data_IF_348074163451
#
_entry.id   IF_348074163451
#
_cell.length_a   1.000
_cell.length_b   1.000
_cell.length_c   1.000
_cell.angle_alpha   90.00
_cell.angle_beta   90.00
_cell.angle_gamma   90.00
#
_symmetry.space_group_name_H-M   'P 1'
#
loop_
_entity.id
_entity.type
_entity.pdbx_description
1 polymer ?
#
# COMPACT_ATOMS: atom_id res chain seq x y z
N UNK A 1 -4.77 -0.11 -22.68
CA UNK A 1 -4.52 -0.57 -21.17
C UNK A 1 -3.39 -1.52 -20.86
N UNK A 2 -2.27 -1.41 -20.51
CA UNK A 2 -1.42 -2.40 -20.14
C UNK A 2 -1.52 -3.71 -19.38
N UNK A 3 -1.44 -4.67 -19.54
CA UNK A 3 -1.78 -6.38 -18.61
C UNK A 3 -0.16 -6.74 -18.96
N UNK A 4 0.32 -7.38 -17.73
CA UNK A 4 1.47 -8.21 -17.51
C UNK A 4 1.19 -9.17 -17.05
N UNK A 5 1.91 -10.44 -17.61
CA UNK A 5 1.85 -11.82 -16.91
C UNK A 5 2.67 -11.88 -16.05
N UNK A 6 3.18 -12.55 -14.59
CA UNK A 6 4.09 -12.52 -13.77
C UNK A 6 3.69 -13.91 -13.50
N UNK A 7 4.13 -15.24 -13.39
CA UNK A 7 3.62 -16.34 -13.41
C UNK A 7 2.76 -16.89 -13.45
N UNK A 8 1.51 -17.35 -12.77
CA UNK A 8 0.43 -17.93 -13.10
C UNK A 8 -0.77 -16.58 -12.69
N UNK A 9 -0.33 -15.17 -12.55
CA UNK A 9 -1.30 -14.00 -12.59
C UNK A 9 -0.94 -12.56 -13.85
N UNK A 10 -2.08 -11.92 -14.12
CA UNK A 10 -1.88 -11.26 -14.72
C UNK A 10 -2.40 -9.84 -14.40
N UNK A 11 -1.42 -8.96 -14.03
CA UNK A 11 -1.30 -7.88 -13.48
C UNK A 11 -2.04 -6.14 -14.36
N UNK A 12 -2.85 -5.86 -14.10
CA UNK A 12 -3.96 -4.85 -14.73
C UNK A 12 -2.92 -3.67 -13.89
N UNK A 13 -2.40 -2.55 -14.88
CA UNK A 13 -1.88 -1.81 -14.33
C UNK A 13 -2.04 0.13 -15.12
N UNK A 14 -2.14 1.17 -14.69
CA UNK A 14 -2.09 2.60 -15.48
C UNK A 14 -0.27 2.84 -15.33
N UNK A 15 0.41 3.40 -16.27
CA UNK A 15 0.67 5.10 -16.46
C UNK A 15 0.80 6.10 -17.19
N UNK A 16 1.08 6.67 -16.45
CA UNK A 16 0.92 8.14 -16.33
C UNK A 16 2.53 8.76 -15.91
N UNK A 17 2.40 10.39 -17.39
CA UNK A 17 3.43 10.66 -17.11
C UNK A 17 5.25 10.44 -17.90
N UNK A 18 6.09 10.66 -17.36
CA UNK A 18 7.05 10.87 -17.59
C UNK A 18 8.02 11.05 -16.79
N UNK A 19 9.76 10.72 -16.98
CA UNK A 19 10.72 11.30 -16.00
C UNK A 19 11.07 9.76 -15.22
N UNK A 20 11.38 10.01 -13.89
CA UNK A 20 11.80 8.99 -13.20
C UNK A 20 10.48 7.60 -12.66
N UNK A 21 11.10 6.58 -12.72
CA UNK A 21 10.04 5.76 -12.17
C UNK A 21 9.15 5.68 -11.02
N UNK A 22 7.77 6.02 -10.41
CA UNK A 22 7.52 5.81 -9.02
C UNK A 22 6.13 4.86 -9.40
N UNK A 23 6.32 3.76 -8.74
CA UNK A 23 5.48 3.07 -8.09
C UNK A 23 4.41 3.32 -7.22
N UNK A 24 3.19 3.85 -7.60
CA UNK A 24 1.92 3.55 -6.84
C UNK A 24 1.54 2.71 -5.91
N UNK A 25 1.51 2.38 -4.66
CA UNK A 25 0.94 0.81 -3.97
C UNK A 25 -0.34 1.17 -3.02
N UNK A 26 -1.65 0.32 -3.42
CA UNK A 26 -2.66 1.19 -2.93
C UNK A 26 -2.93 0.16 -1.88
N UNK A 27 -3.77 0.85 -0.91
CA UNK A 27 -4.23 -0.28 0.66
C UNK A 27 -4.82 -1.52 0.28
N UNK A 28 -5.18 -2.17 1.43
CA UNK A 28 -6.28 -3.37 1.50
C UNK A 28 -7.39 -3.20 1.02
N UNK A 29 -8.36 -2.35 0.43
CA UNK A 29 -9.44 -2.53 -0.38
C UNK A 29 -9.79 -1.46 -1.81
N UNK A 30 -7.94 -1.00 -2.21
CA UNK A 30 -7.79 -0.04 -2.95
C UNK A 30 -7.86 -0.42 -4.17
N UNK A 31 -7.72 0.51 -5.47
CA UNK A 31 -7.08 -0.15 -6.64
C UNK A 31 -6.08 0.88 -7.16
N UNK A 32 -5.14 0.57 -8.07
CA UNK A 32 -4.23 1.26 -8.52
C UNK A 32 -4.27 2.85 -8.14
N UNK A 33 -5.03 3.53 -9.03
CA UNK A 33 -5.33 4.85 -8.94
C UNK A 33 -6.21 5.44 -8.02
N UNK A 34 -6.69 4.63 -7.17
CA UNK A 34 -8.05 4.97 -6.31
C UNK A 34 -7.46 5.32 -4.89
N UNK A 35 -7.37 6.88 -4.70
CA UNK A 35 -6.66 7.23 -3.58
C UNK A 35 -5.68 8.53 -4.14
N UNK A 36 -5.04 8.15 -5.17
CA UNK A 36 -3.89 8.86 -5.97
C UNK A 36 -3.96 9.60 -7.43
N UNK A 37 -5.51 9.96 -7.10
CA UNK A 37 -5.91 11.05 -8.40
C UNK A 37 -5.43 12.12 -8.61
N UNK A 38 -5.25 12.93 -7.23
CA UNK A 38 -4.87 14.04 -7.08
C UNK A 38 -3.32 14.16 -7.16
N UNK A 39 -2.10 13.12 -6.84
CA UNK A 39 -0.73 12.20 -7.20
C UNK A 39 -0.54 12.43 -8.49
N UNK A 40 -1.87 11.69 -9.00
CA UNK A 40 -1.91 11.77 -10.81
C UNK A 40 -1.62 12.35 -11.76
N UNK A 41 -2.49 13.74 -11.02
CA UNK A 41 -2.38 15.25 -11.56
C UNK A 41 -1.29 15.89 -11.86
N UNK A 42 -0.99 15.71 -10.17
CA UNK A 42 0.35 16.79 -10.01
C UNK A 42 1.88 16.28 -10.12
N UNK A 43 2.07 14.97 -9.77
CA UNK A 43 3.31 14.28 -9.96
C UNK A 43 3.77 13.84 -11.36
N UNK A 44 2.72 13.62 -12.29
CA UNK A 44 3.04 13.36 -13.66
C UNK A 44 4.11 14.29 -14.57
N UNK A 45 4.26 15.43 -14.19
CA UNK A 45 5.19 16.18 -14.89
C UNK A 45 6.37 15.76 -14.90
N UNK A 46 7.05 15.41 -12.89
CA UNK A 46 7.93 14.86 -13.07
C UNK A 46 8.41 13.69 -13.05
N UNK A 47 7.71 12.73 -12.54
CA UNK A 47 7.88 10.92 -12.50
C UNK A 47 6.79 10.31 -13.93
N UNK A 48 7.10 9.19 -14.22
CA UNK A 48 6.44 8.17 -14.39
C UNK A 48 5.96 7.29 -13.38
N UNK A 49 4.26 7.82 -13.58
CA UNK A 49 3.81 7.05 -12.51
C UNK A 49 2.83 5.62 -12.71
N UNK A 50 3.42 4.79 -12.10
CA UNK A 50 2.71 3.44 -12.29
C UNK A 50 1.87 2.98 -11.11
N UNK A 51 0.72 2.50 -11.42
CA UNK A 51 -0.25 2.00 -10.48
C UNK A 51 -0.88 0.53 -11.03
N UNK A 52 -0.03 -0.76 -10.34
CA UNK A 52 -0.61 -1.79 -10.35
C UNK A 52 -2.07 -2.32 -9.63
N UNK A 53 -2.83 -2.69 -10.55
CA UNK A 53 -3.83 -3.70 -9.58
C UNK A 53 -3.26 -5.00 -8.63
N UNK A 54 -2.95 -5.16 -7.90
CA UNK A 54 -2.00 -6.02 -7.34
C UNK A 54 -3.44 -7.30 -7.29
N UNK A 55 -2.58 -8.52 -7.27
CA UNK A 55 -3.28 -9.76 -7.86
C UNK A 55 -4.50 -9.84 -6.74
N UNK A 56 -5.68 -10.37 -6.98
CA UNK A 56 -7.13 -10.10 -6.41
C UNK A 56 -7.45 -9.00 -6.35
N UNK A 57 -7.17 -8.10 -6.90
CA UNK A 57 -8.09 -6.30 -7.45
C UNK A 57 -7.88 -6.00 -8.15
N UNK A 58 -9.41 -5.68 -8.40
CA UNK A 58 -9.50 -5.05 -9.83
C UNK A 58 -9.69 -5.52 -10.44
N UNK A 59 -8.60 -5.31 -11.92
CA UNK A 59 -8.94 -6.10 -13.17
C UNK A 59 -7.56 -6.77 -13.21
N UNK A 60 -6.79 -7.06 -12.18
CA UNK A 60 -6.04 -8.24 -12.09
C UNK A 60 -6.70 -9.57 -12.24
N UNK A 61 -5.64 -10.51 -12.19
CA UNK A 61 -6.20 -11.75 -11.71
C UNK A 61 -6.94 -11.96 -10.44
N UNK A 62 -8.57 -12.82 -10.56
CA UNK A 62 -8.68 -12.65 -9.56
C UNK A 62 -7.96 -14.11 -8.35
N UNK A 63 -8.26 -13.72 -7.26
CA UNK A 63 -7.86 -14.78 -6.26
C UNK A 63 -8.99 -15.08 -5.80
N UNK A 64 -8.83 -16.21 -4.71
CA UNK A 64 -10.27 -16.86 -3.61
C UNK A 64 -9.44 -17.47 -2.93
N UNK A 65 -8.82 -16.36 -1.92
CA UNK A 65 -8.10 -16.61 -0.48
C UNK A 65 -6.68 -16.33 -0.49
N UNK A 66 -6.48 -14.83 0.59
CA UNK A 66 -4.89 -14.52 1.02
C UNK A 66 -4.88 -15.04 2.47
N UNK A 67 -3.73 -15.57 2.27
CA UNK A 67 -3.17 -15.64 4.26
C UNK A 67 -2.16 -14.73 4.90
N UNK A 68 -1.64 -15.18 5.77
CA UNK A 68 -1.16 -14.15 6.72
C UNK A 68 0.41 -13.59 6.21
N UNK A 69 0.69 -14.31 4.70
CA UNK A 69 2.07 -13.88 4.20
C UNK A 69 1.66 -12.96 3.09
N UNK A 70 -0.06 -12.43 2.90
CA UNK A 70 -0.28 -12.15 1.53
C UNK A 70 0.78 -10.50 1.48
N UNK A 71 1.03 -9.79 1.94
CA UNK A 71 2.26 -8.95 1.96
C UNK A 71 3.15 -9.20 1.47
N UNK A 72 3.99 -10.44 1.93
CA UNK A 72 5.23 -10.89 1.11
C UNK A 72 4.86 -11.05 -0.19
N UNK A 73 3.55 -11.96 -0.09
CA UNK A 73 3.42 -12.33 -1.20
C UNK A 73 3.43 -11.67 -2.42
N UNK A 74 2.53 -10.39 -2.54
CA UNK A 74 2.18 -8.81 -2.38
C UNK A 74 3.48 -8.20 -3.26
N UNK A 75 4.26 -8.13 -2.26
CA UNK A 75 6.08 -7.60 -2.72
C UNK A 75 6.76 -8.22 -3.49
N UNK A 76 6.75 -9.93 -3.21
CA UNK A 76 7.29 -10.51 -4.63
C UNK A 76 6.98 -10.79 -5.68
N UNK A 77 5.39 -10.36 -6.21
CA UNK A 77 4.95 -10.26 -7.47
C UNK A 77 4.87 -8.64 -7.77
N UNK A 78 5.30 -7.75 -6.74
CA UNK A 78 5.54 -5.92 -7.73
C UNK A 78 6.94 -6.32 -8.01
N UNK A 79 8.08 -7.43 -7.02
CA UNK A 79 8.81 -7.02 -7.54
C UNK A 79 9.05 -7.81 -9.13
N UNK A 80 8.77 -9.04 -9.34
CA UNK A 80 8.38 -9.91 -10.20
C UNK A 80 7.48 -8.85 -11.73
N UNK A 81 6.66 -8.22 -11.48
CA UNK A 81 5.86 -6.88 -12.33
C UNK A 81 7.09 -5.66 -12.95
N UNK A 82 7.79 -5.36 -11.76
CA UNK A 82 9.36 -4.91 -12.50
C UNK A 82 9.93 -5.02 -13.35
N UNK A 83 10.33 -6.44 -13.30
CA UNK A 83 11.16 -7.07 -14.03
C UNK A 83 10.57 -7.21 -15.35
N UNK A 84 9.24 -7.87 -15.41
CA UNK A 84 8.51 -7.97 -16.45
C UNK A 84 8.31 -6.72 -17.44
N UNK A 85 7.90 -5.54 -16.34
CA UNK A 85 8.55 -4.21 -17.45
C UNK A 85 9.24 -3.73 -17.39
N UNK A 86 10.35 -4.11 -17.75
CA UNK A 86 11.63 -3.88 -17.18
C UNK A 86 12.38 -2.51 -16.56
N UNK A 87 11.78 -2.55 -15.34
CA UNK A 87 11.91 -1.45 -14.14
C UNK A 87 13.44 -1.59 -13.60
N UNK A 88 14.40 -1.71 -13.67
CA UNK A 88 15.02 -1.93 -12.60
C UNK A 88 15.26 -1.49 -11.10
N UNK A 89 15.17 -0.47 -11.13
CA UNK A 89 15.42 0.58 -9.78
C UNK A 89 13.78 1.31 -9.96
N UNK A 90 13.40 1.68 -8.90
CA UNK A 90 12.15 2.66 -9.05
C UNK A 90 11.86 3.37 -7.18
N UNK A 91 11.45 4.31 -7.29
CA UNK A 91 11.00 4.84 -6.51
C UNK A 91 8.99 4.52 -6.16
N UNK A 92 9.00 4.45 -4.63
CA UNK A 92 7.74 3.54 -4.35
C UNK A 92 7.15 4.49 -3.10
N UNK A 93 5.73 4.73 -3.76
CA UNK A 93 4.69 5.40 -2.89
C UNK A 93 3.79 4.45 -2.08
N UNK A 94 3.89 4.18 -0.76
CA UNK A 94 2.48 3.01 -0.27
C UNK A 94 1.82 3.42 0.59
N UNK A 95 0.33 3.37 0.48
CA UNK A 95 -0.62 3.57 1.02
C UNK A 95 -1.13 3.00 2.10
N UNK A 96 -1.44 2.70 3.33
CA UNK A 96 -2.05 1.52 4.11
C UNK A 96 -1.33 -0.08 4.07
N UNK A 97 -1.86 -1.12 3.76
CA UNK A 97 -0.87 -2.13 2.65
C UNK A 97 -0.29 -2.28 1.81
N UNK A 98 -0.19 -0.95 1.20
CA UNK A 98 0.83 -0.63 0.34
C UNK A 98 2.32 -0.66 0.61
N UNK A 99 2.14 0.47 1.69
CA UNK A 99 3.49 0.70 2.63
C UNK A 99 4.18 -0.40 3.34
N UNK A 100 3.25 -1.17 3.77
CA UNK A 100 3.84 -2.64 4.22
C UNK A 100 4.36 -3.41 3.43
N UNK A 101 3.91 -3.38 2.11
CA UNK A 101 4.28 -4.03 1.03
C UNK A 101 5.78 -3.07 0.25
N UNK A 102 5.59 -1.85 0.43
CA UNK A 102 6.89 -1.50 -0.03
C UNK A 102 7.70 -1.78 0.86
N UNK A 103 7.80 -1.58 2.21
CA UNK A 103 8.96 -2.08 3.02
C UNK A 103 9.16 -3.50 2.79
N UNK A 104 8.49 -4.32 2.77
CA UNK A 104 8.69 -5.91 2.26
C UNK A 104 9.31 -5.56 0.45
N UNK A 105 9.28 -5.19 0.17
CA UNK A 105 10.08 -4.97 -1.44
C UNK A 105 11.27 -4.44 -0.71
N UNK A 106 11.90 -3.62 -0.32
CA UNK A 106 12.66 -3.28 -0.08
C UNK A 106 13.63 -3.81 0.93
N UNK A 107 12.91 -4.59 1.96
CA UNK A 107 13.48 -6.12 2.55
C UNK A 107 13.87 -7.12 1.60
N UNK A 108 13.30 -7.27 0.32
CA UNK A 108 13.68 -8.43 -0.41
C UNK A 108 14.44 -8.46 -1.46
N UNK A 109 14.34 -6.99 -1.96
CA UNK A 109 15.38 -6.50 -3.09
C UNK A 109 16.02 -4.98 -2.56
N UNK A 110 16.79 -4.93 -1.96
CA UNK A 110 17.41 -3.44 -1.00
C UNK A 110 17.76 -2.80 -2.60
N UNK A 111 18.50 -3.20 -3.62
CA UNK A 111 18.77 -2.12 -4.31
C UNK A 111 18.17 -2.07 -5.27
N UNK A 112 16.60 -2.26 -5.67
CA UNK A 112 15.53 -2.05 -6.15
C UNK A 112 14.95 -0.86 -6.20
N UNK A 113 14.91 -0.51 -4.61
CA UNK A 113 14.43 0.36 -4.18
C UNK A 113 15.13 1.88 -4.54
N UNK A 114 14.92 2.64 -5.04
CA UNK A 114 15.99 4.37 -4.81
C UNK A 114 15.08 5.02 -3.50
N UNK A 115 14.22 5.07 -2.94
CA UNK A 115 13.46 5.54 -1.82
C UNK A 115 12.03 5.12 -1.83
N UNK A 116 11.66 4.93 -0.45
CA UNK A 116 10.07 4.50 0.22
C UNK A 116 9.77 6.43 0.82
N UNK A 117 8.17 6.22 0.38
CA UNK A 117 7.45 6.57 1.23
C UNK A 117 6.30 5.80 2.03
N UNK A 118 6.29 6.07 3.42
CA UNK A 118 5.61 4.61 4.08
C UNK A 118 4.60 5.42 4.59
N UNK A 119 3.33 5.55 4.30
CA UNK A 119 1.93 6.52 4.93
C UNK A 119 1.13 5.24 5.06
N UNK A 120 0.46 5.62 6.56
CA UNK A 120 -0.48 5.25 7.27
C UNK A 120 -0.52 3.46 7.31
N UNK A 121 0.80 2.90 6.87
CA UNK A 121 0.78 1.41 7.22
C UNK A 121 1.04 1.14 8.32
N UNK A 122 1.04 0.05 8.75
CA UNK A 122 1.35 -1.05 10.36
C UNK A 122 2.98 -1.39 10.48
N UNK A 123 3.22 -1.88 11.66
CA UNK A 123 4.07 -2.39 12.63
C UNK A 123 3.91 -3.76 12.99
N UNK A 124 2.44 -3.62 13.55
CA UNK A 124 2.02 -4.64 14.16
C UNK A 124 0.46 -4.77 13.70
N UNK A 125 0.04 -6.49 14.18
CA UNK A 125 -1.67 -6.21 14.26
C UNK A 125 -2.09 -6.60 15.57
N UNK A 126 -1.87 -5.83 16.09
CA UNK A 126 -2.40 -5.94 17.85
C UNK A 126 -4.03 -5.33 18.33
N UNK A 127 -4.66 -4.89 17.31
CA UNK A 127 -5.67 -4.46 18.06
C UNK A 127 -7.20 -5.57 17.62
N UNK A 128 -7.23 -5.86 19.05
CA UNK A 128 -8.60 -7.15 19.46
C UNK A 128 -9.73 -6.18 18.72
N UNK A 129 -10.09 -4.71 18.62
CA UNK A 129 -11.08 -4.50 18.37
C UNK A 129 -11.15 -4.36 16.49
N UNK A 130 -9.85 -3.92 16.15
CA UNK A 130 -10.22 -4.72 14.67
C UNK A 130 -9.95 -6.06 14.38
N UNK A 131 -10.08 -7.36 14.72
CA UNK A 131 -10.42 -8.36 14.55
C UNK A 131 -11.74 -9.19 14.87
N UNK A 132 -12.29 -8.02 15.78
CA UNK A 132 -13.97 -8.10 15.75
C UNK A 132 -14.45 -7.55 14.43
N UNK A 133 -14.00 -6.09 14.07
CA UNK A 133 -14.90 -5.85 13.26
C UNK A 133 -13.86 -6.56 11.22
N UNK A 134 -12.98 -7.27 11.43
CA UNK A 134 -12.74 -7.65 10.30
C UNK A 134 -13.20 -9.00 10.08
N UNK A 135 -13.69 -9.92 11.59
CA UNK A 135 -14.68 -10.93 11.40
C UNK A 135 -15.74 -10.71 10.73
N UNK A 136 -16.45 -9.36 11.50
CA UNK A 136 -17.69 -9.53 10.96
C UNK A 136 -18.16 -9.40 9.60
N UNK A 137 -16.95 -7.92 9.04
CA UNK A 137 -16.69 -8.03 7.70
C UNK A 137 -16.57 -9.04 6.29
N UNK A 138 -16.07 -10.23 7.18
CA UNK A 138 -15.30 -11.41 6.50
C UNK A 138 -16.60 -12.30 6.23
N UNK A 139 -17.40 -12.37 7.20
CA UNK A 139 -18.47 -13.03 7.50
C UNK A 139 -19.56 -12.65 6.40
N UNK A 140 -19.84 -11.02 6.97
CA UNK A 140 -20.98 -10.41 6.09
C UNK A 140 -20.26 -8.89 5.64
N UNK A 141 -19.93 -8.96 4.07
CA UNK A 141 -18.93 -7.45 3.41
C UNK A 141 -20.39 -6.50 3.02
N UNK A 142 -21.53 -7.05 3.02
CA UNK A 142 -23.05 -6.10 3.18
C UNK A 142 -22.44 -5.07 4.68
N UNK A 143 -22.06 -5.34 5.39
CA UNK A 143 -22.28 -4.65 6.59
C UNK A 143 -21.64 -3.30 6.60
N UNK A 144 -20.22 -3.16 5.39
CA UNK A 144 -19.74 -2.04 4.92
C UNK A 144 -21.09 -0.90 4.61
N UNK A 145 -20.38 0.50 5.13
CA UNK A 145 -21.64 1.46 4.39
C UNK A 145 -21.44 1.26 3.06
N UNK A 146 -22.62 1.14 2.62
CA UNK A 146 -23.13 1.70 1.36
C UNK A 146 -22.42 2.40 0.57
N UNK A 147 -22.23 3.65 0.97
CA UNK A 147 -21.28 4.29 -0.27
C UNK A 147 -19.52 3.64 -0.42
N UNK A 148 -18.78 2.76 0.80
CA UNK A 148 -17.81 1.95 0.15
C UNK A 148 -18.31 0.94 -0.55
N UNK A 149 -19.17 -0.11 -0.39
CA UNK A 149 -20.15 -0.97 -1.48
C UNK A 149 -19.88 -0.82 -2.64
N UNK A 150 -20.77 0.44 -3.53
CA UNK A 150 -21.00 1.08 -4.54
C UNK A 150 -19.51 1.52 -4.61
N UNK A 151 -18.33 1.82 -4.54
CA UNK A 151 -17.30 2.19 -4.52
C UNK A 151 -16.73 0.95 -5.26
N UNK A 152 -16.41 -0.27 -3.87
CA UNK A 152 -15.99 -1.16 -4.49
C UNK A 152 -16.62 -2.70 -5.46
N UNK A 153 -17.84 -2.39 -5.47
CA UNK A 153 -18.24 -2.97 -6.48
C UNK A 153 -18.25 -2.10 -8.16
N UNK A 154 -17.81 -1.05 -8.25
CA UNK A 154 -17.48 -0.39 -8.98
C UNK A 154 -16.14 -0.41 -9.77
N UNK A 155 -15.31 -0.99 -8.91
CA UNK A 155 -13.78 -1.38 -9.34
C UNK A 155 -13.52 -2.64 -9.38
N UNK A 156 -13.71 -3.71 -8.72
CA UNK A 156 -13.83 -4.93 -8.78
C UNK A 156 -14.65 -6.05 -9.48
N UNK A 157 -15.99 -5.41 -9.45
CA UNK A 157 -17.04 -5.78 -9.86
C UNK A 157 -18.30 -6.31 -9.12
N UNK A 158 -19.40 -6.42 -9.60
CA UNK A 158 -20.85 -6.32 -8.39
C UNK A 158 -20.34 -7.77 -8.33
N UNK A 159 -20.02 -9.03 -8.74
CA UNK A 159 -20.10 -10.31 -8.35
C UNK A 159 -18.95 -10.65 -7.38
N UNK A 160 -17.67 -9.49 -7.57
CA UNK A 160 -16.27 -10.27 -7.09
C UNK A 160 -15.84 -8.92 -5.57
N UNK A 161 -16.02 -8.60 -5.68
CA UNK A 161 -16.20 -7.13 -4.34
C UNK A 161 -16.28 -7.58 -2.95
N UNK A 162 -17.20 -8.64 -2.56
CA UNK A 162 -17.34 -9.26 -1.85
C UNK A 162 -15.93 -10.13 -0.95
N UNK A 163 -15.72 -10.49 -2.18
CA UNK A 163 -14.64 -11.95 -1.80
C UNK A 163 -13.34 -10.59 -1.82
N UNK A 164 -12.80 -9.43 -2.45
CA UNK A 164 -11.98 -8.80 -2.15
C UNK A 164 -12.16 -8.32 -0.72
N UNK A 165 -13.15 -8.44 0.16
CA UNK A 165 -13.34 -8.25 1.64
C UNK A 165 -12.76 -9.06 2.25
N UNK A 166 -13.23 -10.88 2.01
CA UNK A 166 -12.97 -11.94 2.35
C UNK A 166 -11.60 -12.19 2.37
N UNK A 167 -11.01 -11.86 1.49
CA UNK A 167 -9.66 -12.22 1.07
C UNK A 167 -8.71 -11.27 1.87
N UNK A 168 -8.75 -9.92 2.36
CA UNK A 168 -8.39 -9.21 2.97
C UNK A 168 -8.68 -9.24 4.06
N UNK A 169 -9.87 -9.37 5.15
CA UNK A 169 -10.17 -9.64 6.19
C UNK A 169 -9.84 -11.03 6.69
N UNK A 170 -9.79 -12.02 6.14
CA UNK A 170 -9.61 -13.36 6.07
C UNK A 170 -7.62 -13.03 6.73
N UNK A 171 -6.94 -12.80 6.05
CA UNK A 171 -5.35 -12.75 6.23
C UNK A 171 -5.17 -11.85 7.11
N UNK A 172 -5.77 -10.58 7.30
CA UNK A 172 -5.52 -10.03 8.59
C UNK A 172 -6.11 -10.88 10.05
N UNK A 173 -6.87 -11.39 9.89
CA UNK A 173 -7.42 -12.53 11.30
C UNK A 173 -6.15 -13.35 11.37
N UNK A 174 -5.37 -14.01 10.24
CA UNK A 174 -4.47 -15.00 10.51
C UNK A 174 -3.37 -13.81 10.97
N UNK A 175 -3.19 -13.23 10.44
CA UNK A 175 -1.98 -12.47 11.04
C UNK A 175 -2.34 -12.18 12.54
N UNK A 176 -3.24 -11.88 12.66
CA UNK A 176 -3.34 -11.39 14.73
C UNK A 176 -2.96 -12.86 15.22
N UNK A 177 -3.57 -14.11 14.64
CA UNK A 177 -3.22 -15.31 15.14
C UNK A 177 -1.50 -15.26 15.45
N UNK A 178 -0.81 -15.16 14.31
CA UNK A 178 0.40 -15.61 14.71
C UNK A 178 1.27 -14.27 15.30
N UNK A 179 0.28 -13.73 15.90
CA UNK A 179 1.28 -12.15 16.47
C UNK A 179 2.77 -11.88 16.40
N UNK A 180 2.88 -10.66 16.34
CA UNK A 180 4.55 -10.17 15.87
C UNK A 180 4.39 -9.31 14.83
N UNK A 181 6.08 -8.87 14.47
CA UNK A 181 6.11 -7.88 13.81
C UNK A 181 5.89 -8.02 12.44
N UNK A 182 4.87 -7.19 11.34
CA UNK A 182 5.09 -7.80 9.43
C UNK A 182 6.46 -7.79 8.80
N UNK A 183 7.08 -7.59 9.17
CA UNK A 183 8.38 -7.47 8.70
C UNK A 183 9.30 -8.43 9.37
N UNK A 184 9.12 -9.45 10.07
CA UNK A 184 9.44 -10.67 10.80
C UNK A 184 11.25 -9.82 11.35
N UNK A 185 11.16 -8.86 11.52
CA UNK A 185 12.02 -8.36 12.57
C UNK A 185 13.30 -7.80 11.63
N UNK A 186 12.81 -7.52 10.30
CA UNK A 186 14.18 -7.42 9.19
C UNK A 186 14.32 -5.84 8.36
N UNK A 187 13.49 -5.15 9.13
CA UNK A 187 13.06 -3.56 9.06
C UNK A 187 14.26 -3.18 9.25
N UNK A 188 15.67 -3.36 9.78
CA UNK A 188 16.57 -2.89 9.49
C UNK A 188 17.91 -3.31 8.38
N UNK A 189 17.28 -4.31 7.52
CA UNK A 189 17.69 -4.54 6.21
C UNK A 189 17.62 -3.54 5.10
N UNK A 190 16.66 -2.66 5.42
CA UNK A 190 16.23 -1.49 4.39
C UNK A 190 17.06 -0.30 4.44
N UNK A 191 18.25 -0.16 2.68
CA UNK A 191 19.27 0.36 2.42
C UNK A 191 18.65 1.96 2.28
N UNK A 192 17.25 1.79 1.48
CA UNK A 192 16.80 3.36 0.66
C UNK A 192 16.57 4.05 1.68
N UNK A 193 16.62 5.22 1.24
CA UNK A 193 15.70 6.51 2.06
C UNK A 193 14.40 5.72 2.39
N UNK A 194 13.80 6.21 3.60
CA UNK A 194 12.64 6.14 3.93
C UNK A 194 11.66 7.15 4.51
N UNK A 195 10.64 8.24 3.95
CA UNK A 195 9.82 8.92 4.28
C UNK A 195 8.55 8.21 4.67
N UNK A 196 8.53 8.56 6.17
CA UNK A 196 7.09 7.88 6.92
C UNK A 196 6.25 9.11 7.32
N UNK A 197 5.51 8.94 6.85
CA UNK A 197 3.82 10.06 6.17
C UNK A 197 3.05 9.19 7.09
N UNK A 198 2.61 10.33 8.38
CA UNK A 198 1.20 9.94 9.26
C UNK A 198 0.69 10.65 9.83
N UNK A 199 -0.76 10.61 9.45
CA UNK A 199 -1.94 11.20 10.77
C UNK A 199 -1.81 11.45 12.03
N UNK A 200 -1.96 12.46 12.91
CA UNK A 200 -1.89 12.01 14.14
C UNK A 200 -3.44 11.13 14.69
N UNK A 201 -4.47 11.59 13.80
CA UNK A 201 -5.39 11.36 14.13
C UNK A 201 -5.93 9.93 13.24
N UNK A 202 -4.77 9.31 12.74
CA UNK A 202 -5.21 7.34 12.52
C UNK A 202 -6.09 6.91 13.02
N UNK A 203 -6.98 6.49 12.94
CA UNK A 203 -7.39 5.36 13.54
C UNK A 203 -7.08 3.81 13.77
N UNK A 204 -6.11 3.65 12.52
CA UNK A 204 -6.06 2.17 12.25
C UNK A 204 -4.84 2.06 12.89
N UNK A 205 -3.75 3.28 12.91
CA UNK A 205 -2.62 2.78 13.94
C UNK A 205 -2.18 4.12 14.37
N UNK A 206 -1.49 3.96 15.68
CA UNK A 206 -1.18 5.12 16.69
C UNK A 206 0.42 5.22 16.26
N UNK A 207 0.37 6.47 16.77
CA UNK A 207 1.75 7.20 16.08
C UNK A 207 2.87 6.57 16.91
N UNK A 208 2.69 5.74 17.84
CA UNK A 208 4.00 5.20 18.48
C UNK A 208 4.23 3.93 17.68
N UNK A 209 3.16 3.36 17.38
CA UNK A 209 4.27 1.99 15.71
C UNK A 209 5.06 2.64 15.43
N UNK A 210 4.64 4.04 14.47
CA UNK A 210 5.16 4.62 13.47
C UNK A 210 6.59 5.21 14.05
N UNK A 211 6.47 6.33 15.12
CA UNK A 211 8.05 5.86 16.06
C UNK A 211 8.85 5.00 15.99
N UNK A 212 8.25 3.41 16.34
CA UNK A 212 9.19 2.75 16.41
C UNK A 212 9.67 2.20 15.31
N UNK A 213 8.74 2.18 14.30
CA UNK A 213 9.07 1.84 13.04
C UNK A 213 10.08 2.93 12.50
N UNK A 214 9.80 4.23 12.73
CA UNK A 214 11.18 4.77 11.81
C UNK A 214 12.64 4.62 13.41
N UNK A 215 12.66 4.33 14.34
CA UNK A 215 13.45 3.69 14.96
C UNK A 215 14.33 2.37 14.39
N UNK A 216 13.61 1.70 14.09
CA UNK A 216 14.13 0.09 13.23
C UNK A 216 14.60 0.52 12.13
N UNK A 217 14.13 1.38 11.29
CA UNK A 217 14.69 1.24 9.11
C UNK A 217 16.20 2.28 9.75
N UNK A 218 17.33 2.41 9.50
CA UNK A 218 18.24 2.71 9.50
C UNK A 218 18.36 4.51 8.59
N UNK A 219 17.65 4.28 8.18
CA UNK A 219 17.18 5.92 7.45
C UNK A 219 15.98 6.13 7.02
N UNK A 220 15.13 6.07 8.20
CA UNK A 220 14.14 6.81 8.45
C UNK A 220 14.01 8.40 8.40
N UNK A 221 12.86 8.96 8.16
CA UNK A 221 12.69 10.11 8.47
C UNK A 221 11.25 10.07 8.49
N UNK A 222 10.61 9.99 9.58
CA UNK A 222 8.94 10.50 10.38
C UNK A 222 8.20 11.61 10.29
N UNK A 223 7.51 12.04 9.67
CA UNK A 223 6.57 13.24 9.51
C UNK A 223 5.39 12.85 10.38
N UNK A 224 4.94 13.91 11.13
CA UNK A 224 3.33 13.80 11.55
C UNK A 224 2.57 14.84 11.14
N UNK A 225 1.42 14.52 10.39
CA UNK A 225 0.54 15.67 10.14
C UNK A 225 -1.09 15.57 11.59
N UNK A 226 -0.57 16.83 12.25
CA UNK A 226 -1.47 16.62 13.68
C UNK A 226 -3.10 16.69 13.04
N UNK A 227 -3.29 17.35 11.62
CA UNK A 227 -4.79 17.30 11.78
C UNK A 227 -5.10 16.11 10.64
N UNK A 228 -4.00 15.42 10.32
CA UNK A 228 -4.54 14.33 9.33
C UNK A 228 -4.91 12.90 10.28
N UNK A 229 -5.55 12.11 9.44
CA UNK A 229 -6.04 10.56 9.60
C UNK A 229 -5.34 9.50 8.38
N UNK A 230 -6.04 8.62 8.53
CA UNK A 230 -5.31 7.25 7.88
C UNK A 230 -5.11 7.70 6.14
N UNK A 231 -5.44 8.23 5.51
CA UNK A 231 -5.15 8.64 4.22
C UNK A 231 -4.84 9.85 4.08
N UNK A 232 -3.46 10.75 4.04
CA UNK A 232 -2.84 12.13 4.23
C UNK A 232 -3.21 12.54 2.82
N UNK A 233 -2.54 11.83 1.60
CA UNK A 233 -2.71 12.03 0.41
C UNK A 233 -3.93 12.16 -0.45
N UNK A 234 -5.03 11.55 -0.45
CA UNK A 234 -6.71 11.58 -0.15
C UNK A 234 -7.33 13.09 0.42
N UNK A 235 -7.06 13.24 2.32
CA UNK A 235 -8.00 14.14 2.32
C UNK A 235 -7.63 15.49 2.11
N UNK A 236 -8.56 16.19 2.09
CA UNK A 236 -8.66 17.44 1.38
C UNK A 236 -7.31 18.57 2.17
N UNK A 237 -7.27 18.36 3.46
CA UNK A 237 -6.74 19.27 4.13
C UNK A 237 -4.97 18.51 4.15
N UNK A 238 -4.96 18.06 4.03
CA UNK A 238 -3.32 17.47 3.95
C UNK A 238 -3.02 16.87 2.97
N UNK A 239 -3.85 16.68 1.74
CA UNK A 239 -3.35 16.39 0.48
C UNK A 239 -2.57 17.11 -0.17
N UNK A 240 -2.32 18.37 -0.60
CA UNK A 240 -1.41 19.14 -1.04
C UNK A 240 -0.10 18.96 -0.41
N UNK A 241 -0.44 19.53 0.90
CA UNK A 241 1.00 19.28 1.72
C UNK A 241 1.94 18.28 1.83
N UNK A 242 1.10 17.28 1.90
CA UNK A 242 1.61 15.81 2.01
C UNK A 242 2.03 15.74 0.21
N UNK A 243 1.47 15.62 -0.56
CA UNK A 243 1.97 15.26 -1.67
C UNK A 243 3.41 16.27 -2.41
N UNK A 244 2.91 17.61 -1.62
CA UNK A 244 4.96 18.41 -2.06
C UNK A 244 5.85 17.64 -1.09
N UNK A 245 5.69 17.22 -0.06
CA UNK A 245 6.65 17.26 0.74
C UNK A 245 7.24 15.29 0.49
N UNK A 246 6.09 14.86 -0.61
CA UNK A 246 6.93 13.36 -0.90
C UNK A 246 7.41 13.69 -2.53
N UNK A 247 7.12 14.97 -2.78
CA UNK A 247 8.02 15.29 -4.01
C UNK A 247 9.20 15.55 -3.79
N UNK A 248 9.49 17.06 -2.82
CA UNK A 248 10.72 16.51 -2.61
C UNK A 248 11.64 15.82 -2.36
N UNK A 249 10.87 15.16 -1.67
CA UNK A 249 11.55 14.06 -0.94
C UNK A 249 12.17 12.97 -2.05
N UNK A 250 11.28 12.78 -2.89
CA UNK A 250 11.90 12.47 -4.20
C UNK A 250 12.67 12.58 -5.17
N UNK A 251 12.76 14.30 -5.35
CA UNK A 251 13.73 14.58 -6.06
C UNK A 251 15.20 14.99 -5.46
N UNK A 252 14.94 15.14 -4.03
CA UNK A 252 15.95 14.95 -3.86
C UNK A 252 17.41 13.42 -3.22
N UNK A 253 16.39 12.26 -3.71
CA UNK A 253 16.79 10.77 -4.01
C UNK A 253 17.69 10.51 -5.19
#
# INVERSE_FOLDING_TARGET
MPKVSIDDITLYYTTRGHGEPLLLVHGGWGLAVNGFHYQEKTLAHDFRLIAPDRGGYGRSTRIFGFNADFHWQHAADLLKFLDAIEIDRICVWGHSDGASIGAIMAILAPDRLRSLVFEGGHLYNRKTESQFQMQQVHDDPNLLPEAARVKLAHYHGEDYWPQVIRNWASAWIDLHQRAGDLYRNRLAEIRCPVLIVHGAHDEHTPVSEMEELARRIPNARLVIYPDGGHSLHDQRETREACTQLVREFFVAE
#
